data_IF_315588944316
#
_entry.id   IF_315588944316
#
_cell.length_a   1.000
_cell.length_b   1.000
_cell.length_c   1.000
_cell.angle_alpha   90.00
_cell.angle_beta   90.00
_cell.angle_gamma   90.00
#
_symmetry.space_group_name_H-M   'P 1'
#
loop_
_entity.id
_entity.type
_entity.pdbx_description
1 polymer ?
#
# COMPACT_ATOMS: atom_id res chain seq x y z
N UNK A 1 28.71 10.50 33.06
CA UNK A 1 27.45 10.31 32.72
C UNK A 1 27.08 10.54 30.82
N UNK A 2 26.26 10.13 30.52
CA UNK A 2 26.15 9.62 29.17
C UNK A 2 26.25 10.89 28.48
N UNK A 3 26.54 11.04 27.23
CA UNK A 3 26.88 12.18 26.30
C UNK A 3 25.44 12.86 26.03
N UNK A 4 24.52 12.18 26.07
CA UNK A 4 22.74 12.78 26.04
C UNK A 4 22.33 12.68 27.41
N UNK A 5 22.68 12.22 28.05
CA UNK A 5 22.41 12.83 29.92
C UNK A 5 22.75 14.20 29.89
N UNK A 6 24.20 14.31 29.99
CA UNK A 6 24.64 16.00 29.69
C UNK A 6 24.15 16.82 28.76
N UNK A 7 24.16 16.13 28.06
CA UNK A 7 23.22 17.40 27.10
C UNK A 7 21.75 17.85 27.20
N UNK A 8 21.08 16.48 28.13
CA UNK A 8 19.28 17.30 28.70
C UNK A 8 19.88 18.07 29.78
N UNK A 9 20.91 17.71 30.72
CA UNK A 9 20.78 18.21 31.98
C UNK A 9 21.44 19.82 31.86
N UNK A 10 22.10 20.41 30.60
CA UNK A 10 22.23 21.55 30.23
C UNK A 10 21.08 22.33 29.86
N UNK A 11 20.34 21.45 28.68
CA UNK A 11 18.73 22.25 28.75
C UNK A 11 17.90 22.30 29.48
N UNK A 12 18.12 21.90 30.38
CA UNK A 12 17.06 21.74 31.46
C UNK A 12 17.63 22.93 32.98
N UNK A 13 19.17 23.35 32.58
CA UNK A 13 19.79 24.31 33.66
C UNK A 13 18.61 25.73 33.40
N UNK A 14 18.91 25.70 35.22
CA UNK A 14 17.82 26.61 35.36
C UNK A 14 16.15 26.45 35.14
N UNK A 15 15.55 25.79 34.87
CA UNK A 15 14.34 25.38 34.89
C UNK A 15 14.02 24.15 36.18
N UNK A 16 12.54 24.69 36.91
CA UNK A 16 12.04 23.62 37.56
C UNK A 16 11.33 22.72 36.17
N UNK A 17 11.73 21.25 36.36
CA UNK A 17 10.95 20.63 35.40
C UNK A 17 10.28 19.05 35.98
N UNK A 18 9.52 18.79 35.75
CA UNK A 18 8.89 17.45 36.11
C UNK A 18 9.93 16.19 35.55
N UNK A 19 10.41 15.09 36.31
CA UNK A 19 10.48 14.13 35.86
C UNK A 19 10.54 13.21 34.05
N UNK A 20 8.76 13.21 34.59
CA UNK A 20 8.44 12.92 33.13
C UNK A 20 8.75 13.65 32.07
N UNK A 21 8.84 15.10 32.15
CA UNK A 21 9.58 15.87 30.76
C UNK A 21 10.77 15.96 30.25
N UNK A 22 11.55 15.90 31.82
CA UNK A 22 13.07 15.14 31.52
C UNK A 22 13.38 13.89 30.99
N UNK A 23 12.69 13.00 31.43
CA UNK A 23 12.50 11.65 30.94
C UNK A 23 11.87 11.64 29.07
N UNK A 24 10.95 12.25 28.89
CA UNK A 24 10.68 12.18 27.74
C UNK A 24 11.21 13.12 26.66
N UNK A 25 12.24 14.05 27.41
CA UNK A 25 13.47 14.99 26.22
C UNK A 25 14.48 14.31 26.25
N UNK A 26 15.11 13.36 27.52
CA UNK A 26 15.71 12.06 27.23
C UNK A 26 15.77 11.16 26.00
N UNK A 27 14.47 10.65 26.17
CA UNK A 27 13.94 9.33 25.33
C UNK A 27 14.05 10.38 23.87
N UNK A 28 13.73 11.73 23.39
CA UNK A 28 13.67 12.40 21.91
C UNK A 28 15.14 12.35 21.95
N UNK A 29 16.06 13.01 22.83
CA UNK A 29 17.41 13.02 22.50
C UNK A 29 18.44 11.51 21.86
N UNK A 30 18.09 10.29 22.73
CA UNK A 30 18.28 9.13 22.29
C UNK A 30 18.28 8.74 21.30
N UNK A 31 16.81 9.05 20.98
CA UNK A 31 16.12 8.55 19.65
C UNK A 31 17.07 9.34 18.34
N UNK A 32 16.84 10.27 18.19
CA UNK A 32 17.32 11.46 17.50
C UNK A 32 19.36 10.58 17.29
N UNK A 33 19.83 10.30 18.53
CA UNK A 33 20.74 10.15 18.24
C UNK A 33 21.22 8.51 17.72
N UNK A 34 20.53 7.84 18.04
CA UNK A 34 20.36 6.05 17.75
C UNK A 34 20.17 6.63 16.01
N UNK A 35 19.18 7.18 15.66
CA UNK A 35 18.77 7.32 14.10
C UNK A 35 19.80 8.01 13.18
N UNK A 36 20.62 9.15 13.68
CA UNK A 36 21.56 9.70 13.10
C UNK A 36 23.10 8.55 13.51
N UNK A 37 23.10 7.70 14.02
CA UNK A 37 24.65 6.94 14.28
C UNK A 37 24.30 5.65 13.49
N UNK A 38 22.90 4.76 13.20
CA UNK A 38 22.24 4.19 12.38
C UNK A 38 22.29 4.16 11.14
N UNK A 39 21.87 5.42 10.82
CA UNK A 39 21.83 6.18 9.60
C UNK A 39 23.28 6.65 8.76
N UNK A 40 24.56 6.81 9.49
CA UNK A 40 25.54 7.38 8.80
C UNK A 40 26.41 6.10 8.91
N UNK A 41 26.00 4.93 9.69
CA UNK A 41 26.40 3.46 9.40
C UNK A 41 25.97 2.58 8.45
N UNK A 42 25.26 3.09 8.06
CA UNK A 42 24.42 2.35 6.48
C UNK A 42 25.28 3.02 5.11
N UNK A 43 25.26 1.86 4.52
CA UNK A 43 25.80 1.93 2.72
C UNK A 43 24.49 2.87 2.21
N UNK A 44 24.91 3.59 1.25
CA UNK A 44 24.42 3.95 0.38
C UNK A 44 22.88 3.22 -0.69
N UNK A 45 23.37 1.71 -0.65
CA UNK A 45 22.42 0.71 -1.03
C UNK A 45 21.48 0.33 0.37
N UNK A 46 21.36 0.82 0.91
CA UNK A 46 20.56 0.20 2.75
C UNK A 46 19.66 1.45 2.88
N UNK A 47 20.16 2.68 2.38
CA UNK A 47 19.63 3.54 2.94
C UNK A 47 18.93 4.16 2.81
N UNK A 48 18.49 3.31 0.96
CA UNK A 48 16.80 3.34 0.23
C UNK A 48 16.14 2.45 0.80
N UNK A 49 16.52 1.36 0.96
CA UNK A 49 15.83 0.03 1.80
C UNK A 49 15.41 -0.42 3.12
N UNK A 50 16.18 0.16 3.97
CA UNK A 50 16.13 0.35 5.29
C UNK A 50 14.91 0.22 5.90
N UNK A 51 14.87 -1.26 6.54
CA UNK A 51 13.31 -1.33 7.23
C UNK A 51 13.53 -0.39 8.40
N UNK A 52 12.28 0.37 8.75
CA UNK A 52 12.24 1.44 9.60
C UNK A 52 12.27 1.34 11.07
N UNK A 53 12.69 -0.21 11.59
CA UNK A 53 12.53 -1.04 12.37
C UNK A 53 14.32 -1.43 12.71
N UNK A 54 14.78 -1.36 11.60
CA UNK A 54 16.42 -1.48 12.05
C UNK A 54 16.69 0.09 12.31
N UNK A 55 16.24 1.29 11.61
CA UNK A 55 16.83 2.34 11.96
C UNK A 55 16.43 2.65 13.28
N UNK A 56 15.31 1.82 14.35
CA UNK A 56 15.08 2.70 15.46
C UNK A 56 15.24 1.09 17.08
N UNK A 57 16.67 0.30 15.96
CA UNK A 57 16.84 -0.71 17.48
C UNK A 57 18.17 0.04 16.96
N UNK A 58 18.85 -0.42 18.20
CA UNK A 58 20.53 -0.07 18.96
C UNK A 58 20.63 -0.36 20.43
N UNK A 59 22.15 -0.06 20.72
CA UNK A 59 22.87 0.13 21.79
C UNK A 59 22.12 0.67 22.99
N UNK A 60 21.77 2.16 22.15
CA UNK A 60 21.25 3.42 23.38
C UNK A 60 19.97 3.00 23.30
N UNK A 61 18.98 2.27 22.94
CA UNK A 61 17.64 2.00 22.87
C UNK A 61 17.72 0.99 24.31
N UNK A 62 18.64 -0.20 24.15
CA UNK A 62 18.21 -0.88 25.34
C UNK A 62 19.07 -0.08 26.44
N UNK A 63 19.66 0.54 26.34
CA UNK A 63 20.61 1.04 27.85
C UNK A 63 19.26 1.64 28.19
N UNK A 64 18.63 2.85 27.66
CA UNK A 64 17.24 3.50 28.00
C UNK A 64 16.00 2.55 28.20
N UNK A 65 16.23 1.51 27.83
CA UNK A 65 14.64 0.72 28.14
C UNK A 65 13.62 1.04 27.19
N UNK A 66 14.10 1.71 25.78
CA UNK A 66 13.00 2.47 24.99
C UNK A 66 12.21 1.34 24.19
N UNK A 67 12.77 -0.33 24.40
CA UNK A 67 12.23 -1.13 23.49
C UNK A 67 10.51 -1.64 23.74
N UNK A 68 9.91 -1.02 24.85
CA UNK A 68 8.33 -1.60 24.83
C UNK A 68 7.82 -0.36 23.94
N UNK A 69 8.05 0.79 24.05
CA UNK A 69 7.40 2.06 23.49
C UNK A 69 7.68 1.60 22.06
N UNK A 70 8.87 1.72 21.29
CA UNK A 70 9.23 1.66 20.15
C UNK A 70 8.37 -0.17 19.37
N UNK A 71 8.22 -1.21 20.42
CA UNK A 71 7.53 -2.61 19.95
C UNK A 71 5.89 -1.74 19.76
N UNK A 72 5.66 -1.17 20.33
CA UNK A 72 4.09 -0.64 19.93
C UNK A 72 3.97 0.20 18.93
N UNK A 73 5.19 1.06 18.70
CA UNK A 73 5.19 2.08 17.69
C UNK A 73 5.43 1.38 16.12
N UNK A 74 6.16 0.31 16.32
CA UNK A 74 6.99 -0.40 15.17
C UNK A 74 5.98 -1.82 14.98
N UNK A 75 4.82 -2.06 15.84
CA UNK A 75 4.18 -3.23 16.03
C UNK A 75 3.93 -3.50 14.54
N UNK A 76 3.53 -4.67 14.18
CA UNK A 76 3.22 -5.14 12.76
C UNK A 76 1.05 -5.03 12.98
N UNK A 77 0.73 -4.97 14.61
CA UNK A 77 -0.27 -4.96 14.95
C UNK A 77 -1.18 -3.02 14.35
N UNK A 78 -0.38 -2.75 14.74
CA UNK A 78 -0.43 -0.93 14.46
C UNK A 78 -0.40 -1.05 13.18
N UNK A 79 0.33 -1.32 12.69
CA UNK A 79 0.78 -1.02 11.10
C UNK A 79 -0.13 -2.31 9.89
N UNK A 80 -0.29 -2.88 10.16
CA UNK A 80 -1.48 -3.85 9.86
C UNK A 80 -3.05 -3.06 9.99
N UNK A 81 -3.17 -2.37 11.02
CA UNK A 81 -4.45 -1.57 11.17
C UNK A 81 -4.50 -0.68 10.07
N UNK A 82 -3.68 0.13 9.54
CA UNK A 82 -4.06 1.04 8.38
C UNK A 82 -3.80 0.29 6.90
N UNK A 83 -2.93 -1.22 7.01
CA UNK A 83 -3.32 -2.01 5.82
C UNK A 83 -4.87 -2.42 5.48
N UNK A 84 -5.34 -2.75 6.29
CA UNK A 84 -6.64 -3.31 6.44
C UNK A 84 -7.57 -2.61 5.89
N UNK A 85 -8.01 -1.32 6.88
CA UNK A 85 -8.02 -0.14 5.99
C UNK A 85 -7.84 0.57 4.58
N UNK A 86 -7.09 0.26 4.45
CA UNK A 86 -7.05 0.75 2.71
C UNK A 86 -7.38 -0.44 1.84
N UNK A 87 -7.12 -1.74 1.94
CA UNK A 87 -7.71 -3.02 1.28
C UNK A 87 -8.94 -3.12 1.42
N UNK A 88 -9.92 -2.16 2.73
CA UNK A 88 -11.18 -2.09 2.70
C UNK A 88 -11.83 -1.65 1.12
N UNK A 89 -11.24 -0.07 1.40
CA UNK A 89 -11.62 0.92 0.19
C UNK A 89 -11.36 0.35 -1.23
N UNK A 90 -10.04 -0.35 -1.46
CA UNK A 90 -9.80 -0.96 -2.31
C UNK A 90 -10.81 -2.31 -3.07
N UNK A 91 -11.27 -2.91 -1.94
CA UNK A 91 -12.25 -4.54 -2.48
C UNK A 91 -13.77 -3.39 -2.64
N UNK A 92 -14.04 -2.62 -1.49
CA UNK A 92 -15.34 -1.67 -2.19
C UNK A 92 -15.14 -0.94 -3.44
N UNK A 93 -14.00 -0.69 -4.50
CA UNK A 93 -13.72 0.04 -5.21
C UNK A 93 -14.05 -1.06 -6.23
N UNK A 94 -13.34 -2.26 -6.31
CA UNK A 94 -13.20 -3.43 -7.24
C UNK A 94 -14.58 -3.52 -7.37
N UNK A 95 -15.40 -3.75 -6.46
CA UNK A 95 -17.04 -4.41 -6.67
C UNK A 95 -17.57 -3.54 -7.21
N UNK A 96 -17.27 -1.86 -6.40
CA UNK A 96 -18.28 -0.99 -7.42
C UNK A 96 -17.80 -0.79 -8.99
N UNK A 97 -16.65 -1.35 -9.25
CA UNK A 97 -16.21 -1.25 -10.47
C UNK A 97 -16.34 -2.63 -11.33
N UNK A 98 -16.71 -4.28 -10.65
CA UNK A 98 -17.15 -4.97 -11.01
C UNK A 98 -18.54 -4.79 -11.58
N UNK A 99 -19.70 -4.20 -10.42
CA UNK A 99 -20.90 -4.16 -10.94
C UNK A 99 -21.18 -2.93 -12.16
N UNK A 100 -20.59 -1.93 -12.20
CA UNK A 100 -20.90 -0.75 -13.14
C UNK A 100 -20.33 -1.80 -14.64
N UNK A 101 -19.59 -2.17 -14.66
CA UNK A 101 -19.42 -2.97 -15.94
C UNK A 101 -19.83 -4.24 -16.48
N UNK A 102 -20.79 -4.91 -15.21
CA UNK A 102 -21.67 -5.92 -15.34
C UNK A 102 -23.34 -5.30 -15.99
N UNK A 103 -23.32 -4.11 -16.00
CA UNK A 103 -24.90 -3.65 -16.82
C UNK A 103 -24.48 -3.89 -18.03
N UNK A 104 -25.22 -3.96 -18.62
CA UNK A 104 -25.65 -4.33 -20.18
C UNK A 104 -25.55 -3.12 -20.54
N UNK A 105 -25.78 -1.83 -20.45
CA UNK A 105 -25.23 -0.50 -21.00
C UNK A 105 -23.92 -0.45 -21.37
N UNK A 106 -22.79 -1.28 -20.58
CA UNK A 106 -21.47 -0.97 -20.07
C UNK A 106 -20.80 -2.30 -20.86
N UNK A 107 -21.64 -3.70 -20.73
CA UNK A 107 -20.79 -4.36 -21.18
C UNK A 107 -21.89 -5.45 -21.82
N UNK A 108 -21.80 -6.39 -23.02
CA UNK A 108 -22.88 -7.36 -23.65
C UNK A 108 -22.07 -8.69 -22.81
N UNK A 109 -23.18 -9.49 -22.71
CA UNK A 109 -22.78 -11.28 -23.06
C UNK A 109 -22.52 -11.66 -24.15
N UNK A 110 -21.54 -12.68 -24.18
CA UNK A 110 -21.36 -13.60 -25.51
C UNK A 110 -22.90 -14.64 -25.50
N UNK A 111 -23.06 -14.71 -27.21
CA UNK A 111 -24.38 -16.02 -27.32
C UNK A 111 -23.75 -17.28 -26.97
N UNK A 112 -22.52 -17.35 -27.58
CA UNK A 112 -21.79 -19.06 -27.20
C UNK A 112 -21.69 -19.29 -26.02
N UNK A 113 -22.31 -20.89 -25.62
CA UNK A 113 -21.65 -21.17 -24.33
C UNK A 113 -20.17 -21.95 -24.00
N UNK A 114 -19.40 -21.79 -25.38
CA UNK A 114 -18.10 -22.36 -25.35
C UNK A 114 -17.11 -20.80 -24.97
N UNK A 115 -17.90 -20.03 -25.47
CA UNK A 115 -17.22 -18.61 -25.23
C UNK A 115 -17.08 -18.20 -23.48
N UNK A 116 -16.33 -18.60 -23.06
CA UNK A 116 -15.56 -18.88 -21.76
C UNK A 116 -14.03 -18.25 -21.69
N UNK A 117 -13.71 -17.41 -20.59
CA UNK A 117 -12.52 -17.17 -20.05
C UNK A 117 -11.96 -17.72 -18.59
N UNK A 118 -10.65 -18.68 -18.54
CA UNK A 118 -10.84 -18.91 -17.47
C UNK A 118 -9.49 -18.52 -17.03
N UNK A 119 -9.27 -18.47 -15.39
CA UNK A 119 -7.88 -17.90 -15.09
C UNK A 119 -8.07 -17.86 -13.45
N UNK A 120 -7.08 -18.67 -13.01
CA UNK A 120 -6.72 -18.99 -11.32
C UNK A 120 -8.13 -19.64 -10.98
N UNK A 121 -8.46 -21.39 -11.70
CA UNK A 121 -9.65 -21.72 -11.34
C UNK A 121 -10.88 -21.37 -11.69
N UNK A 122 -11.07 -20.37 -11.86
CA UNK A 122 -12.44 -19.57 -12.22
C UNK A 122 -12.71 -19.24 -13.51
N UNK A 123 -13.77 -20.21 -14.16
CA UNK A 123 -14.09 -20.09 -15.35
C UNK A 123 -15.62 -19.16 -15.54
N UNK A 124 -15.58 -18.18 -16.34
CA UNK A 124 -16.54 -17.25 -17.02
C UNK A 124 -16.47 -17.13 -18.24
N UNK A 125 -17.91 -16.40 -18.57
CA UNK A 125 -18.25 -16.57 -19.75
C UNK A 125 -17.49 -15.18 -20.48
N UNK A 126 -17.26 -15.10 -21.13
CA UNK A 126 -16.95 -14.03 -22.01
C UNK A 126 -17.69 -12.60 -21.89
N UNK A 127 -17.76 -11.10 -21.57
CA UNK A 127 -18.54 -9.93 -21.94
C UNK A 127 -17.25 -9.03 -22.56
N UNK A 128 -17.83 -8.47 -23.33
CA UNK A 128 -17.55 -7.71 -24.72
C UNK A 128 -17.74 -6.59 -23.79
N UNK A 129 -16.94 -5.37 -23.51
CA UNK A 129 -16.98 -3.80 -23.55
C UNK A 129 -17.80 -3.20 -24.42
N UNK A 130 -18.78 -2.89 -24.54
CA UNK A 130 -19.70 -2.01 -25.08
C UNK A 130 -19.13 -0.62 -25.44
N UNK A 131 -17.70 -0.03 -25.38
CA UNK A 131 -17.23 1.13 -25.33
C UNK A 131 -15.63 0.92 -24.62
N UNK A 132 -14.74 1.96 -24.86
CA UNK A 132 -13.60 1.80 -24.44
C UNK A 132 -13.60 2.35 -23.29
N UNK A 133 -12.15 1.54 -22.48
CA UNK A 133 -12.11 1.43 -21.18
C UNK A 133 -11.81 3.19 -20.20
N UNK A 134 -11.20 4.19 -21.25
CA UNK A 134 -11.01 5.53 -21.05
C UNK A 134 -12.78 6.10 -20.69
N UNK A 135 -13.76 6.01 -22.08
CA UNK A 135 -14.92 6.50 -22.03
C UNK A 135 -16.06 5.81 -20.97
N UNK A 136 -15.46 4.23 -20.13
CA UNK A 136 -16.34 3.41 -19.40
C UNK A 136 -16.19 4.53 -17.98
N UNK A 137 -14.72 4.37 -18.29
CA UNK A 137 -14.30 5.41 -16.54
C UNK A 137 -14.40 6.99 -16.30
N UNK A 138 -14.97 7.72 -17.41
CA UNK A 138 -15.52 8.61 -17.49
C UNK A 138 -16.76 8.39 -17.16
N UNK A 139 -17.61 7.60 -17.67
CA UNK A 139 -18.94 7.41 -17.17
C UNK A 139 -19.29 6.97 -15.53
N UNK A 140 -18.46 6.25 -15.72
CA UNK A 140 -18.15 5.75 -14.06
C UNK A 140 -17.80 6.46 -13.34
N UNK A 141 -16.99 7.77 -12.90
CA UNK A 141 -17.04 8.38 -12.71
C UNK A 141 -18.04 10.00 -12.20
N UNK A 142 -19.05 9.84 -13.60
CA UNK A 142 -20.25 10.71 -13.47
C UNK A 142 -21.12 10.18 -12.50
N UNK A 143 -21.68 8.90 -12.76
CA UNK A 143 -22.45 8.09 -12.13
C UNK A 143 -22.71 7.57 -10.76
N UNK A 144 -21.05 7.49 -10.43
CA UNK A 144 -20.86 7.28 -8.58
C UNK A 144 -20.26 8.14 -8.31
N UNK A 145 -20.74 7.94 -7.02
CA UNK A 145 -20.29 8.71 -5.70
C UNK A 145 -18.35 8.62 -5.79
N UNK A 146 -18.00 7.57 -6.10
CA UNK A 146 -16.41 7.04 -6.35
C UNK A 146 -15.66 8.05 -7.19
N UNK A 147 -15.96 9.14 -7.11
CA UNK A 147 -15.31 10.06 -7.91
C UNK A 147 -13.41 10.57 -7.95
N UNK A 148 -13.02 9.79 -7.31
CA UNK A 148 -11.57 9.30 -6.56
C UNK A 148 -10.93 8.70 -6.84
N UNK A 149 -11.42 7.87 -8.21
CA UNK A 149 -10.79 6.29 -9.13
C UNK A 149 -10.05 6.88 -10.10
N UNK A 150 -8.50 6.95 -10.10
CA UNK A 150 -8.11 7.00 -11.19
C UNK A 150 -8.02 6.24 -12.46
N UNK A 151 -7.81 6.42 -13.42
CA UNK A 151 -8.10 5.17 -15.06
C UNK A 151 -7.12 4.25 -14.60
N UNK A 152 -5.63 4.50 -14.34
CA UNK A 152 -5.12 3.02 -13.89
C UNK A 152 -5.64 2.11 -13.17
N UNK A 153 -5.99 2.95 -12.00
CA UNK A 153 -6.38 2.09 -10.83
C UNK A 153 -7.74 1.35 -11.60
N UNK A 154 -8.75 2.09 -12.22
CA UNK A 154 -9.70 1.47 -12.57
C UNK A 154 -9.44 0.25 -13.89
N UNK A 155 -8.95 0.38 -15.10
CA UNK A 155 -7.90 -0.59 -15.88
C UNK A 155 -7.68 -1.96 -14.48
N UNK A 156 -6.84 -1.66 -13.70
CA UNK A 156 -6.68 -2.68 -12.99
C UNK A 156 -7.34 -3.35 -11.98
N UNK A 157 -8.75 -2.85 -11.95
CA UNK A 157 -9.75 -3.79 -11.08
C UNK A 157 -10.79 -3.91 -11.87
N UNK A 158 -10.69 -3.66 -13.38
CA UNK A 158 -11.44 -4.78 -14.18
C UNK A 158 -11.68 -6.50 -13.96
N UNK A 159 -11.85 -6.80 -14.16
CA UNK A 159 -12.20 -8.11 -14.01
C UNK A 159 -11.84 -8.96 -15.10
N UNK A 160 -11.18 -10.45 -15.40
CA UNK A 160 -10.38 -10.93 -16.85
C UNK A 160 -11.44 -10.92 -17.87
N UNK A 161 -12.57 -11.30 -17.35
CA UNK A 161 -13.85 -11.35 -18.18
C UNK A 161 -14.60 -10.79 -18.83
N UNK A 162 -14.49 -9.27 -18.36
CA UNK A 162 -14.75 -8.35 -19.30
C UNK A 162 -13.68 -7.81 -20.17
N UNK A 163 -13.76 -7.98 -21.57
CA UNK A 163 -12.62 -8.26 -22.86
C UNK A 163 -13.27 -6.68 -23.84
N UNK A 164 -11.93 -5.89 -24.08
CA UNK A 164 -12.29 -5.28 -25.29
C UNK A 164 -12.63 -5.46 -26.65
N UNK A 165 -13.40 -5.42 -27.64
CA UNK A 165 -13.73 -5.72 -29.00
C UNK A 165 -12.40 -5.82 -29.61
N UNK A 166 -11.58 -4.87 -29.92
CA UNK A 166 -10.58 -4.69 -30.15
C UNK A 166 -9.44 -5.51 -30.04
N UNK A 167 -9.59 -6.58 -29.28
CA UNK A 167 -8.74 -7.31 -28.99
C UNK A 167 -8.92 -8.95 -29.12
N UNK A 168 -9.78 -8.99 -29.51
CA UNK A 168 -10.07 -10.15 -30.54
C UNK A 168 -10.23 -10.40 -32.24
N UNK A 169 -10.26 -9.38 -32.29
CA UNK A 169 -9.85 -9.42 -34.27
C UNK A 169 -8.39 -9.49 -34.58
N UNK A 170 -7.44 -9.51 -33.71
CA UNK A 170 -6.18 -9.97 -33.80
C UNK A 170 -5.22 -10.86 -33.36
N UNK A 171 -6.12 -11.73 -32.19
CA UNK A 171 -5.07 -12.47 -31.45
C UNK A 171 -5.81 -13.83 -30.90
N UNK A 172 -5.56 -14.93 -32.14
CA UNK A 172 -5.55 -16.04 -31.93
C UNK A 172 -4.16 -16.23 -32.28
N UNK A 173 -3.36 -15.34 -32.13
CA UNK A 173 -2.04 -16.17 -32.13
C UNK A 173 -0.47 -15.38 -31.13
N UNK A 174 -1.33 -14.52 -30.49
CA UNK A 174 -0.20 -13.69 -29.53
C UNK A 174 -0.93 -13.21 -27.90
N UNK A 175 -1.24 -14.04 -27.28
CA UNK A 175 -1.12 -13.39 -26.07
C UNK A 175 -0.30 -14.30 -25.10
N UNK A 176 1.08 -14.07 -24.92
CA UNK A 176 1.96 -14.09 -24.19
C UNK A 176 2.35 -12.24 -24.00
N UNK A 177 2.72 -11.83 -22.62
CA UNK A 177 2.62 -10.40 -22.15
C UNK A 177 1.49 -9.55 -21.72
N UNK A 178 0.99 -9.78 -21.01
CA UNK A 178 -0.08 -9.22 -19.79
C UNK A 178 0.16 -9.85 -18.51
N UNK A 179 1.32 -10.38 -18.23
CA UNK A 179 1.16 -11.02 -16.94
C UNK A 179 2.37 -10.28 -16.16
N UNK A 180 2.21 -9.30 -15.87
CA UNK A 180 2.97 -8.94 -14.70
C UNK A 180 2.81 -9.52 -13.75
N UNK A 181 3.42 -10.26 -13.35
CA UNK A 181 3.48 -10.97 -11.94
C UNK A 181 3.65 -9.72 -10.67
N UNK A 182 2.30 -9.92 -10.08
CA UNK A 182 2.92 -9.09 -8.63
C UNK A 182 3.23 -10.63 -7.84
N UNK A 183 4.60 -10.86 -8.21
CA UNK A 183 5.26 -11.51 -7.02
C UNK A 183 4.60 -11.61 -5.66
N UNK A 184 3.55 -11.79 -4.96
CA UNK A 184 3.54 -11.78 -3.45
C UNK A 184 5.03 -12.69 -3.24
N UNK A 185 6.11 -12.43 -3.06
CA UNK A 185 7.25 -12.89 -2.21
C UNK A 185 6.68 -12.74 -0.47
N UNK A 186 6.68 -13.89 0.05
CA UNK A 186 6.55 -14.00 1.34
C UNK A 186 7.71 -13.38 1.86
#
# INVERSE_FOLDING_TARGET
>A
MSTTEKKVSEMIAGQSVTPTVRRNLLHGEVLKKQIKDNFNQQTSKEKTKTSFKKVLHGPLIKKFKLNKMLQNLTSRRTLSYRKQVTNGKIIAARRAVVEFLEEDENSRITAGKKETITRKTMKKQIRYLNDSMRRLHEKFIKNTQLKKISYSTFCSLRPFWKVEINLFVQNSHEYGYWLTDVKLTN
#
